data_IF_651216490117
#
_entry.id   IF_651216490117
#
_cell.length_a   1.000
_cell.length_b   1.000
_cell.length_c   1.000
_cell.angle_alpha   90.00
_cell.angle_beta   90.00
_cell.angle_gamma   90.00
#
_symmetry.space_group_name_H-M   'P 1'
#
loop_
_entity.id
_entity.type
_entity.pdbx_description
1 polymer ?
#
# COMPACT_ATOMS: atom_id res chain seq x y z
N UNK A 1 68.96 21.89 -55.93
CA UNK A 1 69.48 20.86 -56.14
C UNK A 1 68.97 19.22 -55.87
N UNK A 2 68.72 18.30 -56.61
CA UNK A 2 68.67 16.90 -56.76
C UNK A 2 67.99 16.36 -55.32
N UNK A 3 66.99 15.36 -55.97
CA UNK A 3 66.62 14.39 -57.02
C UNK A 3 65.16 13.38 -56.37
N UNK A 4 64.73 13.45 -57.57
CA UNK A 4 63.05 12.47 -57.20
C UNK A 4 63.69 10.76 -57.20
N UNK A 5 62.91 10.08 -56.55
CA UNK A 5 61.96 9.05 -57.28
C UNK A 5 60.84 8.42 -56.21
N UNK A 6 59.82 8.09 -57.17
CA UNK A 6 59.00 6.82 -56.78
C UNK A 6 58.90 5.58 -57.05
N UNK A 7 58.08 4.45 -56.43
CA UNK A 7 58.16 2.89 -57.10
C UNK A 7 58.53 2.12 -56.20
N UNK A 8 57.92 0.90 -55.96
CA UNK A 8 56.13 0.87 -56.17
C UNK A 8 55.60 -0.76 -55.13
N UNK A 9 54.55 -1.07 -55.18
CA UNK A 9 53.77 -1.78 -55.17
C UNK A 9 53.98 -3.00 -55.72
N UNK A 10 53.68 -4.44 -54.74
CA UNK A 10 52.63 -5.09 -54.72
C UNK A 10 53.22 -6.57 -53.84
N UNK A 11 52.22 -6.58 -53.39
CA UNK A 11 51.47 -8.29 -53.07
C UNK A 11 52.15 -9.64 -52.65
N UNK A 12 51.69 -10.31 -51.69
CA UNK A 12 50.93 -11.56 -51.54
C UNK A 12 50.39 -10.94 -50.21
N UNK A 13 49.03 -11.50 -50.73
CA UNK A 13 48.27 -12.27 -49.67
C UNK A 13 48.04 -13.33 -49.63
N UNK A 14 47.03 -14.28 -48.55
CA UNK A 14 47.04 -15.41 -48.27
C UNK A 14 48.44 -16.01 -47.43
N UNK A 15 47.56 -15.80 -45.64
CA UNK A 15 48.06 -17.08 -45.09
C UNK A 15 47.52 -16.81 -43.75
N UNK A 16 45.68 -16.53 -43.96
CA UNK A 16 45.21 -16.64 -42.57
C UNK A 16 44.45 -17.98 -43.15
N UNK A 17 44.33 -18.40 -41.69
CA UNK A 17 43.74 -20.11 -41.42
C UNK A 17 45.05 -21.07 -40.89
N UNK A 18 44.83 -21.46 -39.89
CA UNK A 18 45.16 -22.59 -39.19
C UNK A 18 46.59 -22.00 -38.00
N UNK A 19 46.21 -21.40 -36.78
CA UNK A 19 46.31 -22.16 -35.89
C UNK A 19 45.13 -22.05 -34.81
N UNK A 20 44.90 -23.20 -34.34
CA UNK A 20 43.97 -24.01 -33.24
C UNK A 20 43.73 -23.17 -31.76
N UNK A 21 43.30 -22.75 -31.34
CA UNK A 21 42.62 -22.41 -29.98
C UNK A 21 41.56 -23.33 -30.02
N UNK A 22 41.53 -24.28 -29.84
CA UNK A 22 40.35 -25.14 -29.67
C UNK A 22 39.78 -24.85 -28.55
N UNK A 23 39.24 -23.61 -28.10
CA UNK A 23 38.11 -23.73 -26.47
C UNK A 23 37.39 -24.97 -26.92
N UNK A 24 36.98 -25.69 -26.06
CA UNK A 24 36.41 -26.61 -25.77
C UNK A 24 35.19 -25.63 -25.33
N UNK A 25 34.14 -26.53 -26.51
CA UNK A 25 32.28 -25.90 -25.39
C UNK A 25 32.52 -25.83 -23.99
N UNK A 26 31.91 -24.73 -23.91
CA UNK A 26 31.67 -24.35 -22.42
C UNK A 26 30.35 -25.56 -22.50
N UNK A 27 30.42 -26.63 -21.75
CA UNK A 27 28.74 -27.65 -21.51
C UNK A 27 28.52 -26.63 -20.47
N UNK A 28 27.19 -26.19 -21.08
CA UNK A 28 25.86 -25.71 -21.01
C UNK A 28 25.69 -25.98 -19.91
N UNK A 29 25.89 -26.17 -18.30
CA UNK A 29 25.59 -26.69 -17.16
C UNK A 29 23.85 -26.76 -18.19
N UNK A 30 23.15 -27.81 -17.71
CA UNK A 30 21.57 -28.17 -18.13
C UNK A 30 21.20 -26.77 -17.82
N UNK A 31 20.00 -26.33 -17.95
CA UNK A 31 19.12 -24.70 -17.72
C UNK A 31 18.04 -25.59 -16.65
N UNK A 32 18.81 -25.38 -15.28
CA UNK A 32 17.86 -25.84 -14.21
C UNK A 32 17.32 -24.74 -14.00
N UNK A 33 15.76 -25.51 -13.78
CA UNK A 33 14.67 -23.79 -13.81
C UNK A 33 15.01 -23.69 -12.70
N UNK A 34 15.88 -23.55 -12.12
CA UNK A 34 16.19 -22.56 -10.69
C UNK A 34 15.17 -21.19 -10.86
N UNK A 35 14.59 -20.94 -10.31
CA UNK A 35 13.65 -19.61 -10.48
C UNK A 35 14.20 -18.87 -9.36
N UNK A 36 15.61 -19.01 -8.68
CA UNK A 36 15.77 -18.28 -7.73
C UNK A 36 16.40 -16.83 -7.99
N UNK A 37 15.19 -15.92 -7.89
CA UNK A 37 15.55 -14.04 -8.16
C UNK A 37 16.72 -13.70 -7.72
N UNK A 38 17.05 -14.18 -6.78
CA UNK A 38 17.94 -13.90 -5.87
C UNK A 38 19.42 -14.66 -5.46
N UNK A 39 19.75 -15.99 -6.34
CA UNK A 39 20.71 -16.31 -6.29
C UNK A 39 21.26 -16.98 -4.69
N UNK A 40 20.19 -16.82 -3.97
CA UNK A 40 20.53 -17.37 -2.58
C UNK A 40 19.67 -19.16 -2.61
N UNK A 41 20.72 -20.06 -2.73
CA UNK A 41 20.29 -21.39 -2.93
C UNK A 41 19.29 -21.93 -1.96
N UNK A 42 18.15 -21.41 -1.10
CA UNK A 42 17.43 -21.00 0.10
C UNK A 42 16.19 -22.02 -0.25
N UNK A 43 16.26 -23.06 0.11
CA UNK A 43 14.93 -23.76 0.23
C UNK A 43 13.94 -23.00 0.50
N UNK A 44 13.22 -23.09 -0.65
CA UNK A 44 11.20 -21.81 -0.55
C UNK A 44 10.62 -23.42 -0.25
N UNK A 45 9.48 -22.40 0.37
CA UNK A 45 7.87 -23.24 0.55
C UNK A 45 8.04 -23.60 2.27
N UNK A 46 6.74 -24.60 2.43
CA UNK A 46 6.82 -25.18 3.79
C UNK A 46 8.45 -26.03 4.01
N UNK A 47 9.06 -25.47 4.99
CA UNK A 47 10.14 -25.90 5.62
C UNK A 47 10.17 -26.15 7.14
N UNK A 48 9.18 -25.96 7.92
CA UNK A 48 8.62 -26.83 9.27
C UNK A 48 7.12 -26.77 9.22
N UNK A 49 6.34 -28.22 9.44
CA UNK A 49 5.55 -29.05 10.08
C UNK A 49 5.57 -29.73 10.85
N UNK A 50 5.01 -29.27 12.38
CA UNK A 50 5.34 -30.08 13.09
C UNK A 50 3.65 -29.86 14.27
N UNK A 51 3.54 -31.01 15.12
CA UNK A 51 1.98 -30.90 15.62
C UNK A 51 2.05 -29.72 16.56
N UNK A 52 3.15 -28.75 17.13
CA UNK A 52 2.58 -27.82 17.95
C UNK A 52 2.28 -26.32 16.51
N UNK A 53 2.19 -26.53 15.48
CA UNK A 53 1.84 -25.15 14.50
C UNK A 53 0.10 -25.25 15.17
N UNK A 54 -0.40 -24.19 14.93
CA UNK A 54 -2.21 -23.72 14.98
C UNK A 54 -2.55 -24.83 13.78
N UNK A 55 -3.80 -25.15 14.00
CA UNK A 55 -4.60 -25.85 13.22
C UNK A 55 -4.94 -24.53 12.02
N UNK A 56 -5.39 -24.92 10.87
CA UNK A 56 -6.07 -23.90 10.07
C UNK A 56 -5.16 -24.64 8.84
N UNK A 57 -5.76 -22.99 7.43
CA UNK A 57 -5.23 -22.90 6.47
C UNK A 57 -4.47 -21.79 6.12
N UNK A 58 -3.50 -21.71 5.07
CA UNK A 58 -3.21 -20.31 4.55
C UNK A 58 -3.73 -19.77 3.79
N UNK A 59 -4.55 -18.62 3.31
CA UNK A 59 -4.60 -18.05 2.31
C UNK A 59 -3.87 -16.74 1.43
N UNK A 60 -3.36 -17.30 0.49
CA UNK A 60 -2.14 -16.21 -0.18
C UNK A 60 -2.76 -15.90 -1.39
N UNK A 61 -2.17 -14.67 -2.26
CA UNK A 61 -2.26 -14.50 -3.42
C UNK A 61 -0.86 -14.16 -4.36
N UNK A 62 -0.81 -14.98 -4.98
CA UNK A 62 0.40 -14.52 -5.78
C UNK A 62 0.31 -12.91 -6.32
N UNK A 63 2.01 -12.62 -6.65
CA UNK A 63 1.85 -10.89 -7.27
C UNK A 63 1.47 -10.96 -8.49
N UNK A 64 0.57 -10.15 -9.22
CA UNK A 64 0.27 -10.07 -10.16
C UNK A 64 -0.80 -11.66 -11.12
N UNK A 65 -1.16 -12.53 -9.96
CA UNK A 65 -2.08 -12.94 -10.11
C UNK A 65 -3.46 -12.88 -10.33
N UNK A 66 -4.41 -13.58 -11.06
CA UNK A 66 -5.98 -13.15 -10.60
C UNK A 66 -6.54 -14.78 -9.71
N UNK A 67 -5.39 -15.38 -9.56
CA UNK A 67 -5.63 -16.52 -8.46
C UNK A 67 -5.36 -16.40 -7.16
N UNK A 68 -6.34 -16.65 -6.41
CA UNK A 68 -6.06 -16.75 -4.65
C UNK A 68 -5.79 -18.35 -4.24
N UNK A 69 -5.18 -18.98 -3.61
CA UNK A 69 -5.15 -19.90 -3.25
C UNK A 69 -5.15 -20.46 -1.60
N UNK A 70 -5.58 -21.32 -1.37
CA UNK A 70 -5.60 -21.89 0.07
C UNK A 70 -5.12 -23.17 0.27
N UNK A 71 -4.15 -22.92 0.92
CA UNK A 71 -2.99 -23.79 1.63
C UNK A 71 -3.32 -24.95 2.77
N UNK A 72 -3.23 -26.12 2.94
CA UNK A 72 -3.24 -27.11 4.03
C UNK A 72 -1.52 -26.97 4.66
N UNK A 73 -1.67 -27.26 5.93
CA UNK A 73 -0.44 -27.51 6.85
C UNK A 73 0.87 -27.95 5.90
N UNK A 74 0.53 -29.36 5.10
CA UNK A 74 1.55 -30.09 4.11
C UNK A 74 1.88 -29.07 3.51
N UNK A 75 1.28 -28.34 2.52
CA UNK A 75 1.77 -26.84 2.01
C UNK A 75 0.92 -27.70 0.58
N UNK A 76 0.18 -28.29 0.39
CA UNK A 76 -0.46 -28.71 -0.96
C UNK A 76 -2.00 -27.49 -1.09
N UNK A 77 -1.94 -27.50 -2.27
CA UNK A 77 -2.95 -26.63 -2.62
C UNK A 77 -4.08 -27.11 -2.05
N UNK A 78 -5.02 -27.03 -1.56
CA UNK A 78 -6.09 -27.49 -1.40
C UNK A 78 -7.42 -26.66 -2.36
N UNK A 79 -7.29 -25.34 -2.71
CA UNK A 79 -8.47 -24.68 -3.13
C UNK A 79 -7.93 -24.05 -3.92
N UNK A 80 -8.26 -23.18 -5.13
CA UNK A 80 -8.13 -22.11 -5.49
C UNK A 80 -9.43 -21.09 -5.99
N UNK A 81 -9.31 -19.75 -6.14
CA UNK A 81 -10.69 -19.26 -6.12
C UNK A 81 -9.21 -18.09 -7.41
N UNK A 82 -10.31 -18.64 -8.68
CA UNK A 82 -9.91 -17.49 -9.85
C UNK A 82 -10.38 -16.08 -10.40
N UNK A 83 -10.32 -15.54 -10.14
CA UNK A 83 -10.59 -14.52 -11.05
C UNK A 83 -10.32 -13.70 -12.34
N UNK A 84 -10.67 -12.36 -12.68
CA UNK A 84 -10.12 -11.84 -13.98
C UNK A 84 -9.19 -11.09 -13.95
N UNK A 85 -8.84 -10.36 -13.24
CA UNK A 85 -7.36 -9.50 -13.07
C UNK A 85 -6.53 -9.65 -11.91
N UNK A 86 -5.48 -8.87 -11.84
CA UNK A 86 -4.80 -9.39 -10.87
C UNK A 86 -5.31 -8.78 -9.18
N UNK A 87 -4.83 -9.34 -8.22
CA UNK A 87 -6.04 -9.27 -7.11
C UNK A 87 -4.45 -9.30 -5.78
N UNK A 88 -5.03 -8.35 -4.76
CA UNK A 88 -5.07 -8.22 -3.76
C UNK A 88 -5.86 -8.52 -2.67
N UNK A 89 -5.19 -8.65 -1.18
CA UNK A 89 -6.13 -8.34 -0.15
C UNK A 89 -7.28 -9.57 0.01
N UNK A 90 -7.32 -10.53 -0.29
CA UNK A 90 -8.18 -11.56 0.06
C UNK A 90 -8.90 -11.62 1.37
N UNK A 91 -10.38 -11.22 1.16
CA UNK A 91 -11.09 -11.70 2.82
C UNK A 91 -11.95 -13.04 2.66
N UNK A 92 -11.84 -13.98 3.13
CA UNK A 92 -13.01 -15.53 3.45
C UNK A 92 -14.38 -14.79 3.90
N UNK A 93 -14.99 -15.18 3.27
CA UNK A 93 -16.37 -15.05 4.09
C UNK A 93 -17.09 -16.48 4.58
N UNK A 94 -18.18 -16.53 4.99
CA UNK A 94 -18.34 -17.87 6.26
C UNK A 94 -18.91 -18.24 4.95
N UNK A 95 -19.26 -18.11 3.92
CA UNK A 95 -20.32 -18.87 2.82
C UNK A 95 -19.20 -19.61 2.03
N UNK A 96 -17.58 -19.69 2.00
CA UNK A 96 -16.17 -19.98 1.33
C UNK A 96 -16.12 -18.99 0.10
N UNK A 97 -17.44 -18.30 -0.13
CA UNK A 97 -16.71 -17.10 -1.23
C UNK A 97 -15.65 -15.91 -0.65
N UNK A 98 -14.79 -15.41 -1.71
CA UNK A 98 -13.79 -14.31 -1.28
C UNK A 98 -14.57 -13.00 -1.64
N UNK A 99 -14.33 -12.03 -0.63
CA UNK A 99 -14.08 -10.59 -1.10
C UNK A 99 -12.93 -10.21 -1.11
N UNK A 100 -12.52 -9.57 -2.63
CA UNK A 100 -11.08 -8.59 -2.50
C UNK A 100 -10.99 -7.58 -3.42
N UNK A 101 -9.97 -6.99 -3.67
CA UNK A 101 -9.32 -6.06 -4.62
C UNK A 101 -8.96 -6.86 -6.13
N UNK A 102 -9.20 -5.95 -6.54
CA UNK A 102 -8.67 -6.13 -7.96
C UNK A 102 -8.51 -5.28 -9.20
N UNK A 103 -7.08 -5.31 -9.78
CA UNK A 103 -6.57 -4.18 -10.59
C UNK A 103 -7.77 -4.03 -12.15
N UNK A 104 -8.23 -2.60 -11.82
CA UNK A 104 -8.85 -2.17 -12.70
C UNK A 104 -7.71 -1.62 -14.11
N UNK A 105 -7.92 -2.44 -15.24
CA UNK A 105 -7.31 -2.19 -16.41
C UNK A 105 -7.60 -1.10 -16.67
N UNK A 106 -8.09 0.03 -16.92
CA UNK A 106 -7.97 1.35 -17.25
C UNK A 106 -8.86 2.18 -16.17
N UNK A 107 -7.89 2.86 -15.51
CA UNK A 107 -7.71 3.99 -14.97
C UNK A 107 -7.06 5.31 -15.13
N UNK A 108 -7.07 6.60 -14.81
CA UNK A 108 -6.92 7.93 -15.66
C UNK A 108 -5.42 8.61 -14.85
N UNK A 109 -5.63 8.39 -13.44
CA UNK A 109 -4.78 9.44 -12.96
C UNK A 109 -3.56 9.48 -12.13
N UNK A 110 -4.51 8.03 -11.02
CA UNK A 110 -3.70 7.79 -9.61
C UNK A 110 -2.09 6.85 -10.19
N UNK A 111 -1.21 6.62 -9.00
CA UNK A 111 -0.21 6.00 -9.64
C UNK A 111 0.81 6.02 -8.18
N UNK A 112 -0.07 4.88 -7.53
CA UNK A 112 0.71 4.97 -6.22
C UNK A 112 1.04 3.28 -5.84
N UNK A 113 1.54 2.52 -4.23
CA UNK A 113 1.29 1.46 -4.31
C UNK A 113 -0.27 0.92 -4.25
N UNK A 114 -0.12 -0.17 -4.21
CA UNK A 114 -1.05 -0.98 -4.06
C UNK A 114 -2.56 -0.78 -4.76
N UNK A 115 -2.60 -0.19 -5.50
CA UNK A 115 -3.15 0.13 -7.20
C UNK A 115 -4.20 -0.97 -7.16
N UNK A 116 -5.47 -0.59 -7.28
CA UNK A 116 -6.98 -1.81 -7.71
C UNK A 116 -8.03 -1.14 -8.44
N UNK A 117 -8.83 -0.22 -7.48
CA UNK A 117 -9.27 0.50 -8.20
C UNK A 117 -11.01 -0.58 -8.97
N UNK A 118 -11.03 -2.00 -8.48
CA UNK A 118 -12.17 -3.19 -8.42
C UNK A 118 -12.24 -3.90 -6.46
N UNK A 119 -13.52 -3.81 -6.67
CA UNK A 119 -14.24 -4.68 -5.33
C UNK A 119 -14.64 -6.28 -5.91
N UNK A 120 -14.46 -7.17 -5.42
CA UNK A 120 -14.98 -8.28 -6.28
C UNK A 120 -15.30 -9.35 -4.99
N UNK A 121 -16.19 -10.12 -5.47
CA UNK A 121 -17.11 -11.41 -4.74
C UNK A 121 -16.81 -12.79 -5.67
N UNK A 122 -16.08 -13.75 -4.85
CA UNK A 122 -15.88 -14.70 -6.12
C UNK A 122 -16.45 -15.70 -5.27
N UNK A 123 -17.16 -16.49 -5.88
CA UNK A 123 -17.92 -17.16 -5.24
C UNK A 123 -16.65 -19.17 -4.80
N UNK A 124 -16.82 -19.97 -3.86
CA UNK A 124 -16.23 -21.23 -3.64
C UNK A 124 -16.13 -22.03 -4.97
N UNK A 125 -16.92 -21.65 -6.25
CA UNK A 125 -17.00 -22.62 -7.20
C UNK A 125 -16.30 -21.32 -8.60
N UNK A 126 -15.46 -19.93 -8.11
CA UNK A 126 -15.06 -19.67 -9.06
C UNK A 126 -15.81 -18.68 -9.94
N UNK A 127 -17.01 -18.75 -9.23
CA UNK A 127 -17.73 -17.61 -10.15
C UNK A 127 -18.02 -16.16 -9.53
N UNK A 128 -18.40 -15.53 -10.30
CA UNK A 128 -18.08 -13.85 -10.14
C UNK A 128 -19.61 -13.43 -9.47
N UNK A 129 -20.23 -13.24 -8.64
CA UNK A 129 -20.78 -12.66 -7.53
C UNK A 129 -21.07 -11.02 -7.45
N UNK A 130 -19.81 -10.24 -7.77
CA UNK A 130 -20.11 -9.20 -7.59
C UNK A 130 -18.96 -8.58 -8.52
N UNK A 131 -18.68 -7.21 -9.08
CA UNK A 131 -17.34 -6.87 -9.80
C UNK A 131 -17.49 -5.29 -10.23
N UNK A 132 -17.47 -4.31 -8.93
CA UNK A 132 -17.91 -3.39 -9.20
C UNK A 132 -16.69 -2.11 -8.89
N UNK A 133 -16.75 -1.09 -9.65
CA UNK A 133 -15.43 -0.27 -10.20
C UNK A 133 -15.53 1.02 -9.23
N UNK A 134 -14.19 1.30 -8.32
CA UNK A 134 -14.12 2.46 -7.79
C UNK A 134 -12.84 3.12 -7.70
N UNK A 135 -12.86 3.27 -9.47
CA UNK A 135 -11.92 3.99 -10.07
C UNK A 135 -12.57 5.39 -10.76
N UNK A 136 -12.36 6.13 -10.88
CA UNK A 136 -12.66 7.58 -11.83
C UNK A 136 -10.87 8.57 -11.49
N UNK A 137 -11.29 9.81 -12.31
CA UNK A 137 -10.62 11.16 -12.25
C UNK A 137 -10.43 11.42 -10.47
N UNK A 138 -11.55 11.28 -9.73
CA UNK A 138 -11.71 12.08 -8.85
C UNK A 138 -11.06 11.13 -7.39
N UNK A 139 -11.51 9.89 -7.77
CA UNK A 139 -11.33 8.67 -6.73
C UNK A 139 -10.51 7.57 -7.26
N UNK A 140 -9.81 6.35 -6.38
CA UNK A 140 -9.62 5.25 -6.87
C UNK A 140 -9.06 4.59 -5.56
N UNK A 141 -9.81 3.29 -5.57
CA UNK A 141 -9.48 2.29 -4.27
C UNK A 141 -8.29 1.47 -4.53
N UNK A 142 -7.32 1.09 -3.48
CA UNK A 142 -6.16 0.42 -3.47
C UNK A 142 -6.12 0.08 -1.85
N UNK A 143 -4.97 -0.66 -2.04
CA UNK A 143 -4.20 -1.23 -0.95
C UNK A 143 -5.46 -2.78 -0.26
N UNK A 144 -6.08 -2.17 0.39
CA UNK A 144 -7.21 -2.98 1.55
C UNK A 144 -8.33 -2.65 1.69
N UNK A 145 -9.24 -3.79 2.30
CA UNK A 145 -10.87 -3.29 2.64
C UNK A 145 -11.10 -4.35 3.85
N UNK A 146 -12.79 -3.96 4.51
CA UNK A 146 -12.75 -4.32 5.49
C UNK A 146 -14.18 -4.91 5.05
N UNK A 147 -14.55 -6.10 5.26
CA UNK A 147 -15.88 -7.05 5.14
C UNK A 147 -17.13 -6.75 6.75
N UNK A 148 -17.74 -6.01 6.48
CA UNK A 148 -18.52 -5.53 7.94
C UNK A 148 -19.91 -6.81 7.84
N UNK A 149 -20.34 -7.07 8.97
CA UNK A 149 -21.40 -7.53 9.04
C UNK A 149 -22.82 -7.91 8.72
N UNK A 150 -22.44 -6.32 8.19
CA UNK A 150 -24.31 -6.45 7.63
C UNK A 150 -24.00 -6.54 5.81
N UNK A 151 -22.47 -7.09 5.16
CA UNK A 151 -21.81 -7.17 4.22
C UNK A 151 -21.82 -5.86 3.16
N UNK A 152 -21.57 -4.48 3.68
CA UNK A 152 -20.66 -3.77 2.93
C UNK A 152 -19.58 -3.77 3.25
N UNK A 153 -18.69 -3.24 2.11
CA UNK A 153 -17.58 -3.25 2.33
C UNK A 153 -16.73 -1.81 2.50
N UNK A 154 -15.95 -1.37 3.77
CA UNK A 154 -15.45 -0.24 4.09
C UNK A 154 -14.11 -0.72 2.95
N UNK A 155 -14.03 0.26 2.11
CA UNK A 155 -12.12 0.34 1.10
C UNK A 155 -11.79 1.20 1.56
N UNK A 156 -10.39 1.38 1.29
CA UNK A 156 -9.25 2.74 1.45
C UNK A 156 -9.52 3.36 -0.09
N UNK A 157 -9.57 4.73 -0.46
CA UNK A 157 -9.39 4.73 -1.72
C UNK A 157 -8.43 6.33 -1.67
N UNK A 158 -7.44 6.48 -2.55
CA UNK A 158 -7.25 7.51 -3.04
C UNK A 158 -8.51 8.88 -3.54
N UNK A 159 -8.28 10.04 -3.41
CA UNK A 159 -9.21 11.59 -3.72
C UNK A 159 -7.96 12.34 -4.54
N UNK A 160 -8.25 12.92 -5.55
CA UNK A 160 -7.90 14.07 -6.05
C UNK A 160 -7.49 15.41 -5.65
N UNK A 161 -6.84 16.01 -4.97
CA UNK A 161 -6.96 17.87 -4.87
C UNK A 161 -5.66 18.50 -5.96
N UNK A 162 -6.41 19.14 -6.28
CA UNK A 162 -5.32 20.06 -7.50
C UNK A 162 -4.27 20.68 -6.42
N UNK A 163 -2.89 20.92 -6.90
CA UNK A 163 -2.08 21.86 -6.21
C UNK A 163 -2.40 22.68 -5.63
N UNK A 164 -3.36 24.10 -6.08
CA UNK A 164 -3.75 25.12 -5.62
C UNK A 164 -4.70 24.95 -4.26
N UNK A 165 -5.61 23.72 -4.24
CA UNK A 165 -6.61 23.25 -3.11
C UNK A 165 -5.69 22.99 -1.89
N UNK A 166 -4.06 22.15 -2.25
CA UNK A 166 -3.17 21.57 -1.52
C UNK A 166 -2.01 23.12 -0.51
N UNK A 167 -1.93 24.15 -1.62
CA UNK A 167 -0.98 25.12 -1.36
C UNK A 167 -2.44 25.87 -0.39
N UNK A 168 -3.59 25.97 -0.65
CA UNK A 168 -4.20 26.80 0.61
C UNK A 168 -4.58 26.42 1.25
N UNK A 169 -4.43 24.73 1.74
CA UNK A 169 -4.89 24.14 2.71
C UNK A 169 -3.34 24.10 4.05
N UNK A 170 -2.24 24.62 2.91
CA UNK A 170 -1.27 25.02 4.25
C UNK A 170 0.27 24.54 3.99
N UNK A 171 0.09 22.87 2.82
CA UNK A 171 0.92 22.47 2.37
C UNK A 171 2.28 23.55 1.97
N UNK A 172 3.32 22.88 2.55
CA UNK A 172 4.39 24.08 2.16
C UNK A 172 4.68 23.65 0.62
N UNK A 173 4.70 25.10 -0.16
CA UNK A 173 5.16 25.29 -1.18
C UNK A 173 6.42 24.12 -2.42
N UNK A 174 7.32 23.92 -1.63
CA UNK A 174 8.67 23.32 -1.88
C UNK A 174 7.98 21.81 -2.15
N UNK A 175 7.26 21.08 -1.33
CA UNK A 175 6.46 19.78 -0.93
C UNK A 175 5.30 19.62 -1.98
N UNK A 176 4.79 20.59 -3.04
CA UNK A 176 3.95 20.51 -3.54
C UNK A 176 4.17 19.77 -4.77
N UNK A 177 3.51 18.79 -5.67
CA UNK A 177 3.62 17.96 -6.85
C UNK A 177 2.91 18.80 -7.40
N UNK A 178 3.14 18.82 -8.97
CA UNK A 178 2.58 19.46 -9.91
C UNK A 178 1.32 19.43 -10.21
N UNK A 179 0.83 18.01 -10.21
CA UNK A 179 -0.26 17.05 -10.43
C UNK A 179 -1.34 17.34 -8.76
N UNK A 180 -0.75 18.08 -7.77
CA UNK A 180 -1.39 17.87 -6.74
C UNK A 180 -0.98 16.52 -5.92
N UNK A 181 -2.23 16.54 -5.06
CA UNK A 181 -2.05 15.07 -3.62
C UNK A 181 -2.90 14.19 -4.19
N UNK A 182 -3.31 13.13 -3.53
CA UNK A 182 -4.08 11.97 -3.06
C UNK A 182 -4.22 12.06 -1.98
N UNK A 183 -4.57 12.51 -1.19
CA UNK A 183 -4.73 12.20 0.11
C UNK A 183 -5.76 10.77 0.25
N UNK A 184 -5.47 10.25 1.39
CA UNK A 184 -6.71 8.88 1.42
C UNK A 184 -8.06 9.49 2.21
N UNK A 185 -9.05 8.24 1.65
CA UNK A 185 -10.49 8.68 1.96
C UNK A 185 -10.65 6.78 2.77
N UNK A 186 -11.92 6.96 3.21
CA UNK A 186 -12.37 5.42 3.63
C UNK A 186 -13.99 5.81 3.10
N UNK A 187 -14.23 4.69 2.48
CA UNK A 187 -15.40 4.87 1.74
C UNK A 187 -16.69 3.19 2.38
N UNK A 188 -17.77 3.59 3.00
CA UNK A 188 -18.23 2.27 2.93
C UNK A 188 -19.88 1.96 1.80
N UNK A 189 -19.19 1.15 1.45
CA UNK A 189 -19.71 0.38 -0.28
C UNK A 189 -20.90 -0.64 0.60
N UNK A 190 -21.97 -0.10 0.16
CA UNK A 190 -23.33 -1.39 -0.13
C UNK A 190 -23.29 -1.95 -1.62
N UNK A 191 -23.26 -3.38 -1.70
CA UNK A 191 -23.38 -3.83 -2.81
C UNK A 191 -25.08 -3.97 -3.13
N UNK A 192 -25.27 -3.19 -4.56
CA UNK A 192 -26.61 -3.26 -4.83
C UNK A 192 -26.54 -4.36 -5.89
N UNK A 193 -26.21 -4.59 -6.81
CA UNK A 193 -26.44 -5.95 -7.47
C UNK A 193 -24.97 -6.41 -8.20
N UNK A 194 -24.81 -7.44 -8.98
CA UNK A 194 -23.45 -7.95 -9.82
C UNK A 194 -22.25 -7.15 -10.23
N UNK A 195 -22.67 -5.59 -10.48
CA UNK A 195 -21.71 -4.79 -10.93
C UNK A 195 -21.69 -3.02 -10.44
N UNK A 196 -22.77 -2.84 -9.53
CA UNK A 196 -23.13 -2.12 -9.19
C UNK A 196 -22.60 -1.78 -7.78
N UNK A 197 -22.11 -0.71 -7.00
CA UNK A 197 -22.54 -0.77 -5.19
C UNK A 197 -22.67 1.16 -5.10
N UNK A 198 -23.11 1.15 -4.15
CA UNK A 198 -23.29 2.51 -3.97
C UNK A 198 -22.47 2.88 -2.06
N UNK A 199 -22.07 4.12 -1.98
CA UNK A 199 -20.97 4.87 -1.20
C UNK A 199 -22.54 5.04 -0.19
N UNK A 200 -22.25 4.55 1.18
CA UNK A 200 -23.64 4.81 1.91
C UNK A 200 -23.08 5.67 3.32
N UNK A 201 -21.21 5.76 3.17
CA UNK A 201 -20.86 6.78 4.37
C UNK A 201 -19.22 6.67 4.04
N UNK A 202 -18.71 8.06 4.13
CA UNK A 202 -17.50 7.67 4.09
C UNK A 202 -16.79 8.87 4.67
N UNK A 203 -15.54 9.20 4.91
CA UNK A 203 -14.67 9.21 5.89
C UNK A 203 -13.29 10.09 5.04
N UNK A 204 -12.49 11.39 5.44
CA UNK A 204 -11.87 12.09 4.50
C UNK A 204 -10.58 12.45 5.52
N UNK A 205 -8.97 12.02 5.34
CA UNK A 205 -8.17 12.87 6.12
C UNK A 205 -8.42 13.84 5.57
N UNK A 206 -8.65 14.66 4.20
CA UNK A 206 -9.13 16.41 3.79
C UNK A 206 -9.58 17.30 4.99
N UNK A 207 -10.86 16.05 5.75
CA UNK A 207 -11.40 17.23 6.55
C UNK A 207 -10.96 17.57 8.13
N UNK A 208 -9.71 16.54 8.35
CA UNK A 208 -9.13 16.86 9.74
C UNK A 208 -7.69 16.88 9.48
N UNK A 209 -7.70 18.22 8.98
CA UNK A 209 -5.59 18.77 8.44
C UNK A 209 -5.64 19.69 8.84
N UNK A 210 -4.34 19.23 9.95
CA UNK A 210 -4.00 21.11 10.53
C UNK A 210 -2.09 21.23 9.94
N UNK A 211 -2.12 22.96 10.31
CA UNK A 211 -0.43 23.19 9.77
C UNK A 211 -0.11 24.16 10.92
N UNK A 212 0.82 24.38 11.05
CA UNK A 212 1.49 24.93 11.98
C UNK A 212 2.80 26.24 10.88
N UNK A 213 2.43 26.03 9.65
CA UNK A 213 3.83 26.20 8.82
C UNK A 213 3.67 27.59 7.67
N UNK A 214 2.19 28.06 7.99
CA UNK A 214 2.17 29.64 7.10
C UNK A 214 0.47 29.95 7.75
N UNK A 215 0.82 31.10 8.68
CA UNK A 215 -0.23 31.87 9.41
C UNK A 215 -1.22 32.10 8.62
N UNK A 216 -0.92 32.57 7.12
CA UNK A 216 -2.15 33.24 6.46
C UNK A 216 -3.13 31.94 5.60
N UNK A 217 -2.62 30.80 5.69
CA UNK A 217 -3.58 29.71 4.82
C UNK A 217 -3.91 28.63 5.91
N UNK A 218 -5.29 28.25 4.87
CA UNK A 218 -6.18 27.36 5.87
C UNK A 218 -5.58 26.80 7.15
N UNK A 219 -6.19 25.71 7.88
CA UNK A 219 -5.98 24.65 8.65
C UNK A 219 -4.58 25.10 9.46
N UNK A 220 -4.61 26.75 10.01
CA UNK A 220 -3.54 27.06 10.66
C UNK A 220 -3.82 27.01 11.94
N UNK A 221 -3.09 25.96 12.59
CA UNK A 221 -3.25 26.32 14.34
C UNK A 221 -1.84 25.55 14.86
N UNK A 222 -1.84 24.94 16.11
CA UNK A 222 -1.19 24.56 16.88
C UNK A 222 -0.98 22.95 16.87
N UNK A 223 0.03 22.42 16.22
CA UNK A 223 -0.14 20.67 16.02
C UNK A 223 -0.01 20.26 17.26
N UNK A 224 0.92 20.95 17.91
CA UNK A 224 1.05 20.08 19.37
C UNK A 224 -0.19 19.53 20.13
N UNK A 225 -0.94 20.44 20.05
CA UNK A 225 -2.21 21.27 21.05
C UNK A 225 -3.63 19.82 20.15
N UNK A 226 -3.20 19.78 18.96
CA UNK A 226 -4.33 18.54 18.07
C UNK A 226 -3.58 17.51 17.48
N UNK A 227 -3.41 16.34 18.96
CA UNK A 227 -2.96 15.53 18.29
C UNK A 227 -4.41 14.54 17.40
N UNK A 228 -5.20 14.82 17.57
CA UNK A 228 -7.09 13.90 16.66
C UNK A 228 -6.50 14.57 15.48
N UNK A 229 -5.88 15.46 15.10
CA UNK A 229 -5.67 16.30 13.17
C UNK A 229 -4.11 15.97 13.26
N UNK A 230 -4.51 15.45 11.72
CA UNK A 230 -3.28 15.49 10.67
C UNK A 230 -2.56 16.41 10.20
N UNK A 231 -0.91 16.64 10.84
CA UNK A 231 -0.07 17.73 10.08
C UNK A 231 -0.37 17.56 8.26
N UNK A 232 -0.49 18.42 7.97
CA UNK A 232 -0.68 18.10 6.41
C UNK A 232 0.50 18.26 5.70
N UNK A 233 1.53 18.65 6.58
CA UNK A 233 3.07 18.51 5.99
C UNK A 233 3.80 17.93 6.75
N UNK A 234 2.88 16.64 6.61
CA UNK A 234 3.44 15.37 7.54
C UNK A 234 3.42 14.13 6.31
N UNK A 235 4.15 12.76 6.21
CA UNK A 235 4.07 11.70 5.15
C UNK A 235 5.45 11.63 4.44
N UNK A 236 5.26 10.95 2.99
CA UNK A 236 6.30 10.84 2.16
C UNK A 236 6.80 12.65 1.54
N UNK A 237 8.35 12.73 1.27
CA UNK A 237 8.63 13.99 0.94
C UNK A 237 8.86 13.95 -0.79
N UNK A 238 8.52 15.20 -1.16
CA UNK A 238 8.43 15.40 -2.89
C UNK A 238 9.84 14.99 -3.07
N UNK A 239 9.53 13.56 -3.90
CA UNK A 239 11.20 12.93 -4.49
C UNK A 239 11.74 14.19 -5.50
N UNK A 240 13.13 13.68 -5.65
CA UNK A 240 13.58 14.38 -6.69
C UNK A 240 13.22 14.53 -7.97
N UNK A 241 13.20 15.96 -8.88
CA UNK A 241 12.49 16.08 -10.01
C UNK A 241 13.44 14.91 -11.00
N UNK A 242 12.72 14.43 -11.90
CA UNK A 242 13.24 13.47 -12.95
C UNK A 242 12.95 14.36 -14.71
N UNK A 243 13.89 14.30 -15.69
CA UNK A 243 13.42 14.54 -16.75
C UNK A 243 12.11 13.63 -17.26
N UNK A 244 11.81 13.82 -18.42
CA UNK A 244 10.49 13.28 -19.39
C UNK A 244 11.81 11.59 -20.12
N UNK A 245 13.17 12.46 -20.43
CA UNK A 245 13.79 10.77 -21.22
C UNK A 245 13.93 10.19 -19.74
N UNK A 246 14.12 10.50 -18.77
CA UNK A 246 14.01 9.26 -17.68
C UNK A 246 13.06 9.09 -17.00
N UNK A 247 11.75 9.23 -17.50
CA UNK A 247 10.19 8.54 -17.21
C UNK A 247 10.45 7.46 -18.47
N UNK A 248 10.53 8.12 -19.23
CA UNK A 248 10.19 7.43 -20.30
C UNK A 248 11.22 6.27 -20.33
N UNK A 249 12.08 5.94 -20.18
CA UNK A 249 13.05 5.26 -19.82
C UNK A 249 12.64 3.83 -18.55
N UNK A 250 12.18 4.54 -17.68
CA UNK A 250 11.59 3.95 -16.66
C UNK A 250 10.55 2.95 -16.86
N UNK A 251 9.55 3.39 -17.73
CA UNK A 251 8.30 2.51 -17.92
C UNK A 251 8.64 2.27 -19.07
N UNK A 252 9.53 2.28 -20.08
CA UNK A 252 10.16 0.72 -20.75
C UNK A 252 11.09 -0.28 -20.32
N UNK A 253 11.29 0.21 -19.13
CA UNK A 253 11.82 -1.08 -18.41
C UNK A 253 11.07 -1.39 -17.20
N UNK A 254 9.83 -1.35 -17.53
CA UNK A 254 8.96 -1.52 -16.34
C UNK A 254 8.89 -1.16 -15.19
N UNK A 255 9.66 -0.57 -14.43
CA UNK A 255 9.72 -0.12 -13.25
C UNK A 255 9.09 0.94 -12.75
N UNK A 256 8.10 1.24 -13.58
CA UNK A 256 6.98 2.50 -13.19
C UNK A 256 5.82 2.04 -13.12
N UNK A 257 4.53 2.67 -12.71
CA UNK A 257 2.95 2.26 -12.70
C UNK A 257 2.81 3.61 -14.07
N UNK A 258 1.71 2.62 -14.61
CA UNK A 258 1.09 2.88 -15.79
C UNK A 258 1.05 4.58 -15.70
N UNK A 259 -0.03 5.18 -14.95
CA UNK A 259 -0.01 6.47 -14.85
C UNK A 259 0.85 7.30 -14.71
N UNK A 260 1.91 6.96 -13.99
CA UNK A 260 3.08 7.28 -13.18
C UNK A 260 4.07 8.68 -13.93
N UNK A 261 3.64 9.73 -13.97
CA UNK A 261 4.13 11.15 -15.04
C UNK A 261 4.97 11.71 -13.86
N UNK A 262 5.94 12.67 -14.70
CA UNK A 262 6.70 13.06 -13.67
C UNK A 262 6.30 14.69 -12.83
N UNK A 263 4.50 14.62 -12.98
CA UNK A 263 4.09 15.48 -12.40
C UNK A 263 3.54 14.87 -11.15
N UNK A 264 2.92 14.06 -11.26
CA UNK A 264 2.46 12.78 -10.05
C UNK A 264 3.31 12.44 -9.05
N UNK A 265 4.38 12.20 -9.34
CA UNK A 265 5.40 11.99 -8.52
C UNK A 265 5.61 12.86 -6.98
N UNK A 266 5.27 11.89 -6.12
CA UNK A 266 5.02 11.95 -4.84
C UNK A 266 3.71 12.44 -4.50
N UNK A 267 2.72 12.27 -5.08
CA UNK A 267 0.97 12.76 -4.58
C UNK A 267 0.16 11.88 -4.08
N UNK A 268 1.11 10.70 -3.64
CA UNK A 268 0.58 9.38 -2.61
C UNK A 268 1.70 9.89 -1.71
N UNK A 269 1.10 10.41 -0.89
CA UNK A 269 2.25 11.51 0.70
C UNK A 269 1.72 10.26 1.56
N UNK A 270 0.52 9.69 2.41
CA UNK A 270 0.14 9.00 3.14
C UNK A 270 -0.10 7.90 3.15
N UNK A 271 -0.32 7.31 2.10
CA UNK A 271 -0.36 5.67 1.06
C UNK A 271 -1.29 5.19 2.57
N UNK A 272 -2.02 5.23 2.98
CA UNK A 272 -3.07 4.02 3.76
C UNK A 272 -3.13 2.87 2.97
N UNK A 273 -2.51 1.85 4.20
CA UNK A 273 -2.22 0.29 3.33
C UNK A 273 -2.99 -0.63 3.91
N UNK A 274 -4.02 -0.53 5.43
CA UNK A 274 -4.57 -1.24 6.15
C UNK A 274 -5.50 -0.66 7.10
N UNK A 275 -6.68 -1.84 6.72
CA UNK A 275 -7.90 -0.93 7.48
C UNK A 275 -8.61 -2.40 8.05
N UNK A 276 -9.34 -2.70 9.29
CA UNK A 276 -10.19 -3.37 10.00
C UNK A 276 -10.89 -2.77 10.90
N UNK A 277 -12.36 -3.38 10.89
CA UNK A 277 -13.94 -3.10 11.37
C UNK A 277 -13.79 -3.40 12.78
N UNK A 278 -14.20 -2.78 13.87
CA UNK A 278 -14.64 -3.47 15.02
C UNK A 278 -16.19 -3.68 15.09
N UNK A 279 -16.62 -4.24 15.39
CA UNK A 279 -18.24 -3.79 15.30
C UNK A 279 -18.64 -4.27 16.54
N UNK A 280 -18.05 -4.49 17.94
CA UNK A 280 -18.67 -3.97 19.06
C UNK A 280 -18.09 -2.46 19.35
N UNK A 281 -17.31 -2.16 18.76
CA UNK A 281 -17.30 -0.08 19.34
C UNK A 281 -17.55 0.88 18.14
N UNK A 282 -18.52 -0.15 17.02
CA UNK A 282 -18.55 0.78 15.75
C UNK A 282 -16.87 1.56 15.20
N UNK A 283 -15.99 0.94 15.36
CA UNK A 283 -14.95 1.29 14.91
C UNK A 283 -13.99 1.18 14.02
N UNK A 284 -13.13 2.32 13.22
CA UNK A 284 -12.59 1.66 12.17
C UNK A 284 -10.68 1.90 12.36
N UNK A 285 -9.76 0.70 12.69
CA UNK A 285 -8.56 0.80 12.56
C UNK A 285 -7.74 0.63 11.12
N UNK A 286 -7.11 1.89 10.96
CA UNK A 286 -6.16 1.86 9.97
C UNK A 286 -4.96 2.55 10.15
N UNK A 287 -3.91 2.11 8.72
CA UNK A 287 -2.38 1.91 9.04
C UNK A 287 -2.08 3.02 8.06
N UNK A 288 -1.08 3.81 8.39
CA UNK A 288 -0.04 4.70 7.16
C UNK A 288 1.56 4.28 7.28
N UNK A 289 1.88 3.73 6.96
CA UNK A 289 2.97 3.31 6.73
C UNK A 289 4.32 4.48 6.14
N UNK A 290 3.72 5.43 5.31
CA UNK A 290 4.41 7.05 5.05
C UNK A 290 4.21 7.68 6.16
N UNK A 291 3.25 7.80 7.05
CA UNK A 291 3.26 8.71 8.53
C UNK A 291 4.46 7.94 9.69
N UNK A 292 4.29 6.22 9.20
CA UNK A 292 5.04 5.55 10.59
C UNK A 292 3.73 5.73 11.73
N UNK A 293 2.11 5.13 11.61
CA UNK A 293 0.98 5.45 12.08
C UNK A 293 -0.01 4.48 11.88
N UNK A 294 -0.57 4.05 12.95
CA UNK A 294 -1.70 4.28 13.09
C UNK A 294 -2.99 4.55 13.92
N UNK A 295 -4.25 4.43 13.34
CA UNK A 295 -5.66 5.44 13.70
C UNK A 295 -6.92 4.37 13.86
N UNK A 296 -7.32 5.23 14.67
CA UNK A 296 -8.70 4.67 15.11
C UNK A 296 -9.56 6.04 14.64
N UNK A 297 -10.48 5.85 13.90
CA UNK A 297 -11.70 6.76 14.21
C UNK A 297 -12.82 6.30 14.71
N UNK A 298 -14.11 7.22 14.23
CA UNK A 298 -15.62 6.61 14.96
C UNK A 298 -16.62 6.25 13.86
N UNK A 299 -16.74 5.30 13.31
CA UNK A 299 -17.50 4.96 12.19
C UNK A 299 -19.00 5.06 12.72
N UNK A 300 -19.96 5.63 13.63
CA UNK A 300 -20.94 5.53 14.28
C UNK A 300 -21.58 6.90 13.91
N UNK A 301 -20.12 7.82 13.34
CA UNK A 301 -21.48 8.93 12.20
C UNK A 301 -21.62 8.84 11.57
N UNK A 302 -22.87 10.11 10.61
CA UNK A 302 -23.29 10.17 9.32
C UNK A 302 -21.89 10.58 8.64
N UNK A 303 -21.86 10.81 7.11
CA UNK A 303 -21.15 11.42 6.07
C UNK A 303 -20.69 12.30 6.92
N UNK A 304 -21.90 13.29 7.14
CA UNK A 304 -21.94 14.89 7.67
C UNK A 304 -21.11 15.29 8.75
N UNK A 305 -21.31 13.72 9.51
CA UNK A 305 -20.56 14.27 11.29
C UNK A 305 -19.14 13.77 10.67
N UNK A 306 -18.68 12.74 10.22
CA UNK A 306 -17.79 12.59 10.07
C UNK A 306 -16.59 13.18 9.44
N UNK A 307 -17.22 14.49 8.22
CA UNK A 307 -16.51 15.38 8.22
C UNK A 307 -16.32 16.36 8.99
N UNK A 308 -16.78 16.35 10.38
CA UNK A 308 -17.00 17.53 11.13
C UNK A 308 -16.35 16.83 12.40
N UNK A 309 -15.70 18.12 13.79
CA UNK A 309 -15.18 17.59 14.62
C UNK A 309 -15.94 17.38 15.60
N UNK A 310 -17.47 17.04 15.72
CA UNK A 310 -18.26 16.71 16.64
C UNK A 310 -19.16 15.79 15.86
N UNK A 311 -19.65 15.03 17.17
CA UNK A 311 -20.90 13.88 16.35
C UNK A 311 -20.31 12.22 16.66
N UNK A 312 -21.00 11.47 16.54
CA UNK A 312 -20.86 9.99 16.73
C UNK A 312 -20.76 9.87 18.30
N UNK A 313 -21.13 8.24 18.70
CA UNK A 313 -20.81 8.16 20.22
C UNK A 313 -19.85 8.30 20.77
N UNK A 314 -18.66 8.95 20.08
CA UNK A 314 -17.54 9.41 20.40
C UNK A 314 -17.70 11.02 20.97
N UNK A 315 -18.46 11.43 20.37
CA UNK A 315 -18.70 12.84 20.41
C UNK A 315 -17.55 13.84 19.59
N UNK A 316 -16.61 12.63 18.75
CA UNK A 316 -15.73 13.53 18.02
C UNK A 316 -15.42 13.75 16.42
N UNK A 317 -16.66 13.28 16.03
CA UNK A 317 -16.88 13.27 14.87
C UNK A 317 -16.28 12.20 13.65
N UNK A 318 -15.42 12.55 12.74
CA UNK A 318 -14.26 12.26 12.14
C UNK A 318 -12.67 12.03 12.70
N UNK A 319 -12.37 13.36 13.74
CA UNK A 319 -11.22 13.36 13.90
C UNK A 319 -10.88 12.07 14.86
N UNK A 320 -9.26 11.78 14.91
CA UNK A 320 -8.67 10.51 15.58
C UNK A 320 -8.84 10.40 16.52
N UNK A 321 -9.73 9.51 17.16
CA UNK A 321 -9.80 8.98 18.82
C UNK A 321 -8.50 8.48 19.14
N UNK A 322 -7.62 8.34 18.73
CA UNK A 322 -6.43 7.23 18.80
C UNK A 322 -5.40 7.52 17.70
N UNK A 323 -4.14 7.91 18.02
CA UNK A 323 -3.01 7.25 17.12
C UNK A 323 -1.80 7.08 17.76
N UNK A 324 -1.07 5.89 17.20
CA UNK A 324 0.54 5.64 17.80
C UNK A 324 1.46 5.13 16.75
N UNK A 325 2.40 5.33 16.77
CA UNK A 325 3.94 4.68 16.23
C UNK A 325 4.80 6.11 16.46
N UNK A 326 4.46 7.16 15.72
CA UNK A 326 5.53 8.64 14.93
C UNK A 326 4.75 9.65 15.76
N UNK A 327 5.45 10.42 17.15
CA UNK A 327 4.80 11.32 17.68
C UNK A 327 5.30 12.07 16.97
N UNK A 328 6.43 12.70 16.50
CA UNK A 328 7.04 13.98 15.62
C UNK A 328 6.03 14.38 14.82
N UNK A 329 4.99 13.40 14.09
CA UNK A 329 4.10 14.11 13.14
C UNK A 329 3.13 15.23 13.41
N UNK A 330 2.97 14.86 14.68
CA UNK A 330 2.10 15.99 16.01
C UNK A 330 2.62 16.51 16.93
N UNK A 331 4.20 16.79 16.60
CA UNK A 331 5.20 17.85 17.97
C UNK A 331 4.97 17.09 19.38
N UNK A 332 4.63 15.85 19.10
CA UNK A 332 4.67 15.44 20.73
C UNK A 332 6.12 14.34 20.97
N UNK A 333 6.91 14.47 19.92
CA UNK A 333 8.32 13.67 20.16
C UNK A 333 9.57 13.82 19.47
N UNK A 334 10.76 13.17 18.82
CA UNK A 334 11.44 13.29 18.15
C UNK A 334 11.61 12.21 17.02
N UNK A 335 12.48 11.92 16.46
CA UNK A 335 12.70 10.51 15.72
C UNK A 335 13.44 9.07 17.24
N UNK A 336 13.82 9.42 18.24
CA UNK A 336 14.14 8.97 19.24
C UNK A 336 12.79 8.40 20.19
N UNK A 337 11.74 9.07 19.34
CA UNK A 337 10.31 8.39 19.88
C UNK A 337 9.31 7.93 18.79
N UNK A 338 9.62 7.27 17.33
CA UNK A 338 9.22 6.60 16.53
C UNK A 338 9.59 5.17 16.84
N UNK A 339 8.27 4.34 16.70
CA UNK A 339 8.27 2.96 17.07
C UNK A 339 7.57 2.17 16.09
N UNK A 340 7.04 2.47 14.93
CA UNK A 340 6.38 2.02 13.56
C UNK A 340 7.54 2.56 12.42
N UNK A 341 7.58 1.34 11.75
CA UNK A 341 9.05 1.45 10.73
C UNK A 341 8.09 1.07 9.16
N UNK A 342 6.96 1.26 8.17
CA UNK A 342 6.60 1.11 7.01
C UNK A 342 5.37 -0.04 7.50
N UNK A 343 4.66 0.15 8.65
CA UNK A 343 3.23 -1.26 9.00
C UNK A 343 2.22 -1.04 7.89
N UNK A 344 2.06 -2.59 8.29
CA UNK A 344 1.10 -3.22 7.30
C UNK A 344 0.02 -3.85 8.51
N UNK A 345 -1.07 -3.92 7.53
CA UNK A 345 -1.68 -5.63 7.82
C UNK A 345 -2.30 -5.28 9.50
N UNK A 346 -2.73 -4.25 9.95
CA UNK A 346 -3.77 -3.77 10.96
C UNK A 346 -5.00 -4.06 11.74
N UNK A 347 -4.70 -5.34 12.26
CA UNK A 347 -5.95 -5.71 12.64
C UNK A 347 -6.41 -5.28 14.42
N UNK A 348 -7.72 -5.79 14.54
CA UNK A 348 -8.22 -6.14 16.07
C UNK A 348 -8.16 -7.71 16.29
N UNK A 349 -7.63 -7.89 17.41
CA UNK A 349 -7.76 -9.40 17.78
C UNK A 349 -9.08 -9.33 18.53
N UNK A 350 -9.64 -10.60 17.89
CA UNK A 350 -11.06 -11.07 17.93
C UNK A 350 -11.09 -11.56 19.28
N UNK A 351 -12.74 -11.92 19.60
CA UNK A 351 -12.77 -11.74 21.35
C UNK A 351 -12.88 -12.93 20.93
N UNK A 352 -12.26 -13.70 22.25
CA UNK A 352 -12.02 -15.32 22.36
C UNK A 352 -10.78 -15.89 22.03
N UNK A 353 -9.75 -14.54 21.64
CA UNK A 353 -8.36 -15.35 21.31
C UNK A 353 -7.71 -14.57 22.21
N UNK A 354 -6.55 -14.90 22.51
CA UNK A 354 -5.24 -14.56 23.40
C UNK A 354 -5.25 -13.23 23.05
N UNK A 355 -5.32 -12.11 23.64
CA UNK A 355 -5.46 -10.36 23.77
C UNK A 355 -6.36 -10.07 23.33
N UNK A 356 -7.75 -10.47 22.32
CA UNK A 356 -8.69 -9.71 22.21
C UNK A 356 -8.66 -7.80 22.68
N UNK A 357 -9.21 -7.59 21.73
CA UNK A 357 -9.70 -6.16 21.87
C UNK A 357 -7.89 -5.14 21.88
N UNK A 358 -6.90 -5.77 22.12
CA UNK A 358 -5.47 -5.24 21.43
C UNK A 358 -5.54 -5.18 19.84
N UNK A 359 -4.55 -4.46 19.28
CA UNK A 359 -4.25 -4.67 18.21
C UNK A 359 -2.90 -4.94 17.58
N UNK A 360 -3.33 -5.76 16.31
CA UNK A 360 -1.61 -6.32 15.92
C UNK A 360 -1.24 -5.84 14.74
N UNK A 361 -0.51 -5.30 14.30
CA UNK A 361 0.31 -4.79 12.57
C UNK A 361 1.63 -5.69 12.70
N UNK A 362 2.20 -6.12 11.20
CA UNK A 362 3.41 -6.23 11.14
C UNK A 362 4.01 -4.68 10.93
N UNK A 363 5.42 -4.94 11.19
CA UNK A 363 6.21 -3.77 11.21
C UNK A 363 7.70 -4.01 10.45
N UNK A 364 7.30 -3.90 9.42
CA UNK A 364 8.41 -4.38 8.12
C UNK A 364 9.97 -3.88 7.95
N UNK A 365 9.79 -2.12 8.61
CA UNK A 365 11.38 -1.73 8.47
C UNK A 365 11.92 -1.52 9.44
N UNK A 366 11.94 -2.39 10.79
CA UNK A 366 12.38 -1.38 12.01
C UNK A 366 14.12 -1.25 12.18
N UNK A 367 14.45 -0.32 12.34
CA UNK A 367 15.91 0.04 12.07
C UNK A 367 16.61 -0.25 12.98
N UNK A 368 17.73 -0.97 13.39
CA UNK A 368 18.64 -1.59 14.30
C UNK A 368 19.65 -0.72 14.56
N UNK A 369 19.74 0.81 13.68
CA UNK A 369 21.10 1.69 13.43
C UNK A 369 21.41 1.57 11.94
N UNK A 370 22.12 2.36 11.86
CA UNK A 370 22.95 3.14 10.74
C UNK A 370 23.32 2.10 10.00
N UNK A 371 24.23 1.32 10.11
CA UNK A 371 24.73 0.46 9.86
C UNK A 371 24.54 -1.22 9.78
N UNK A 372 23.03 -1.54 10.07
CA UNK A 372 22.69 -3.02 10.45
C UNK A 372 21.37 -2.86 9.41
N UNK A 373 20.52 -4.69 9.12
CA UNK A 373 20.30 -4.84 8.87
C UNK A 373 18.39 -4.68 9.20
N UNK A 374 17.79 -4.03 8.57
CA UNK A 374 16.23 -3.78 9.18
C UNK A 374 15.60 -5.37 9.08
N UNK A 375 15.18 -5.41 10.28
CA UNK A 375 14.04 -6.70 10.73
C UNK A 375 12.99 -6.14 10.23
N UNK A 376 11.77 -7.41 10.40
CA UNK A 376 10.30 -7.17 10.73
C UNK A 376 10.16 -7.77 11.76
N UNK A 377 8.85 -7.28 12.42
CA UNK A 377 8.82 -8.04 13.82
C UNK A 377 6.86 -7.80 13.66
N UNK A 378 6.10 -8.84 14.24
CA UNK A 378 4.48 -8.66 14.66
C UNK A 378 4.47 -8.05 15.84
N UNK A 379 3.86 -6.76 15.85
CA UNK A 379 3.33 -5.98 17.36
C UNK A 379 1.78 -6.37 18.03
N UNK A 380 2.05 -5.97 19.13
CA UNK A 380 0.46 -6.31 19.39
C UNK A 380 0.25 -5.05 20.55
N UNK A 381 -0.12 -4.02 20.10
CA UNK A 381 -0.68 -2.66 20.72
C UNK A 381 -1.68 -2.67 21.48
N UNK A 382 -1.97 -2.75 22.87
CA UNK A 382 -3.00 -2.38 23.65
C UNK A 382 -3.02 -1.20 23.69
N UNK A 383 -4.41 -0.64 22.92
CA UNK A 383 -5.09 0.97 22.98
C UNK A 383 -5.23 1.18 24.96
N UNK A 384 -4.70 2.33 25.34
CA UNK A 384 -5.06 3.05 26.23
C UNK A 384 -6.45 3.33 26.05
N UNK A 385 -7.54 2.88 27.07
CA UNK A 385 -8.82 3.51 27.34
C UNK A 385 -8.85 4.20 28.68
N UNK A 386 -9.71 5.19 28.85
CA UNK A 386 -9.96 5.79 29.53
C UNK A 386 -11.13 4.58 30.77
N UNK A 387 -12.04 5.22 31.95
CA UNK A 387 -13.03 4.70 32.57
C UNK A 387 -14.16 4.19 31.71
N UNK A 388 -14.31 5.31 30.72
CA UNK A 388 -15.97 5.68 30.43
C UNK A 388 -15.63 5.08 28.24
N UNK A 389 -14.35 4.15 28.19
CA UNK A 389 -13.77 3.43 27.07
C UNK A 389 -13.32 4.73 25.98
N UNK A 390 -13.10 6.10 26.25
CA UNK A 390 -12.49 6.93 25.59
C UNK A 390 -10.49 6.42 25.71
N UNK A 391 -9.67 7.24 24.25
CA UNK A 391 -8.73 6.77 24.11
C UNK A 391 -7.63 8.07 24.97
#
# INVERSE_FOLDING_TARGET
>A
MKRIQLYAFSLIAMFLFFNCTQQKPVEQEPDNNDRNMFGHYIQRGLTINNDNLTPGYVMFTPSNSASVYLLNRNGEVVHEWKGNYGTHSPYLNDDGSISLMATDPDFPVFAGGGESGRLQKISWKSKMLWDFEYANEEYHAHHDIAIMPNGNVLAIAWEAKSAEEVLKAGRDPDQIPKAGLWPDKIVEIEQVDKTHGKVVWEWHFWDHMIQDHDPSMNNFGNVAAHPELLDINKGRELPDPISQDSMDARHAAKMERRNRTIDNRGSDVYHVNAINYNAELDQIVFSSPSLGEIFIIDHSTTTEAAAAHKGGKMGKGGDFLFRWGNPQNYRQGDSTNQQSFGQHDVRWIEKGKPGAGNITFYNNALPLGRDSLDYSAIYQLKPMKDKDGNY
#
